data_IF_576176711247
#
_entry.id   IF_576176711247
#
_cell.length_a   1.000
_cell.length_b   1.000
_cell.length_c   1.000
_cell.angle_alpha   90.00
_cell.angle_beta   90.00
_cell.angle_gamma   90.00
#
_symmetry.space_group_name_H-M   'P 1'
#
loop_
_entity.id
_entity.type
_entity.pdbx_description
1 polymer ?
#
# COMPACT_ATOMS: atom_id res chain seq x y z
N UNK A 1 5.90 9.76 20.15
CA UNK A 1 4.34 10.48 19.87
C UNK A 1 4.62 11.00 18.24
N UNK A 2 4.88 10.10 17.40
CA UNK A 2 4.75 10.39 15.81
C UNK A 2 3.24 10.94 15.43
N UNK A 3 1.99 10.39 16.00
CA UNK A 3 0.47 10.57 15.44
C UNK A 3 0.16 12.10 15.74
N UNK A 4 0.29 12.21 17.41
CA UNK A 4 -0.07 13.12 17.55
C UNK A 4 0.71 14.64 16.88
N UNK A 5 1.40 13.86 16.20
CA UNK A 5 2.73 15.28 15.35
C UNK A 5 2.37 15.45 14.52
N UNK A 6 1.57 14.15 13.26
CA UNK A 6 1.02 14.26 12.49
C UNK A 6 -0.55 15.24 12.19
N UNK A 7 -1.34 15.03 13.18
CA UNK A 7 -2.30 15.55 13.51
C UNK A 7 -2.39 17.10 13.85
N UNK A 8 -0.64 17.38 14.44
CA UNK A 8 -0.86 19.01 14.42
C UNK A 8 0.22 19.28 13.15
N UNK A 9 0.56 18.49 12.55
CA UNK A 9 0.99 18.92 10.98
C UNK A 9 -0.43 18.64 10.00
N UNK A 10 -1.62 18.41 10.18
CA UNK A 10 -2.90 18.00 9.53
C UNK A 10 -3.50 19.85 9.16
N UNK A 11 -3.61 20.73 9.74
CA UNK A 11 -4.09 21.66 9.52
C UNK A 11 -2.53 23.14 8.43
N UNK A 12 -1.40 22.42 8.94
CA UNK A 12 -0.47 23.02 7.42
C UNK A 12 -0.79 22.21 6.13
N UNK A 13 -1.08 20.80 5.72
CA UNK A 13 -0.92 20.01 4.85
C UNK A 13 -2.00 20.52 4.34
N UNK A 14 -3.39 20.52 4.96
CA UNK A 14 -4.98 21.08 4.19
C UNK A 14 -5.36 22.07 4.17
N UNK A 15 -4.30 23.04 4.35
CA UNK A 15 -4.39 24.55 4.36
C UNK A 15 -3.64 25.74 3.55
N UNK A 16 -2.18 25.41 3.46
CA UNK A 16 -1.27 25.35 2.73
C UNK A 16 -0.64 24.55 1.57
N UNK A 17 -0.95 23.67 1.70
CA UNK A 17 -0.28 22.19 0.94
C UNK A 17 0.55 22.30 0.97
N UNK A 18 1.42 22.50 1.85
CA UNK A 18 2.80 22.78 2.50
C UNK A 18 3.16 21.02 2.82
N UNK A 19 4.29 20.70 1.64
CA UNK A 19 4.53 18.81 1.85
C UNK A 19 3.94 18.43 0.87
N UNK A 20 2.54 18.61 -0.13
CA UNK A 20 1.39 17.84 -0.57
C UNK A 20 2.48 18.18 -2.07
N UNK A 21 2.50 16.67 -2.73
CA UNK A 21 3.16 16.90 -4.15
C UNK A 21 2.67 18.19 -4.97
N UNK A 22 3.44 18.38 -5.79
CA UNK A 22 2.91 19.47 -6.90
C UNK A 22 1.28 19.35 -7.54
N UNK A 23 1.37 18.27 -7.98
CA UNK A 23 0.08 17.52 -8.91
C UNK A 23 -1.27 17.03 -7.85
N UNK A 24 -0.97 16.67 -7.08
CA UNK A 24 -2.17 17.58 -5.85
C UNK A 24 -2.77 18.40 -5.24
N UNK A 25 -1.56 19.45 -5.14
CA UNK A 25 -1.75 20.48 -3.90
C UNK A 25 -2.64 21.45 -4.38
N UNK A 26 -3.35 21.50 -5.95
CA UNK A 26 -4.38 21.95 -7.12
C UNK A 26 -5.60 21.41 -6.30
N UNK A 27 -5.72 20.66 -5.61
CA UNK A 27 -6.92 20.35 -5.00
C UNK A 27 -7.13 20.37 -3.81
N UNK A 28 -8.44 20.07 -3.83
CA UNK A 28 -9.24 20.07 -2.72
C UNK A 28 -9.28 18.73 -1.76
N UNK A 29 -9.37 18.22 -0.40
CA UNK A 29 -9.22 16.72 -0.34
C UNK A 29 -10.74 16.99 0.43
N UNK A 30 -11.67 16.07 -0.34
CA UNK A 30 -12.86 15.49 0.52
C UNK A 30 -12.88 14.46 1.72
N UNK A 31 -12.03 13.94 2.05
CA UNK A 31 -11.39 12.69 2.88
C UNK A 31 -10.03 13.12 3.68
N UNK A 32 -9.98 12.49 5.23
CA UNK A 32 -8.60 12.23 5.64
C UNK A 32 -8.23 10.63 6.04
N UNK A 33 -7.84 9.90 5.12
CA UNK A 33 -7.29 8.50 5.96
C UNK A 33 -6.37 9.11 7.34
N UNK A 34 -6.65 8.32 8.21
CA UNK A 34 -5.97 7.72 9.48
C UNK A 34 -5.75 6.48 9.82
N UNK A 35 -4.28 6.61 10.30
CA UNK A 35 -4.10 5.38 10.92
C UNK A 35 -3.10 4.54 10.44
N UNK A 36 -3.10 3.75 9.96
CA UNK A 36 -1.97 2.21 9.27
C UNK A 36 -2.68 1.05 8.60
N UNK A 37 -1.70 0.89 7.53
CA UNK A 37 -2.45 -0.09 6.56
C UNK A 37 -1.60 -1.79 7.27
N UNK A 38 -0.41 -1.76 7.73
CA UNK A 38 0.44 -2.97 7.16
C UNK A 38 0.77 -3.43 9.11
N UNK A 39 0.91 -2.77 9.84
CA UNK A 39 1.54 -2.36 11.16
C UNK A 39 0.50 -2.73 12.68
N UNK A 40 0.24 -3.97 13.19
CA UNK A 40 -0.45 -3.89 14.86
C UNK A 40 0.27 -2.99 15.21
N UNK A 41 1.01 -3.20 15.44
CA UNK A 41 2.06 -1.93 16.71
C UNK A 41 2.47 -0.53 15.98
N UNK A 42 1.70 -0.03 15.26
CA UNK A 42 1.01 1.55 15.03
C UNK A 42 0.22 1.64 15.40
N UNK A 43 -0.82 0.98 15.07
CA UNK A 43 -2.42 1.51 15.77
C UNK A 43 -2.40 2.55 16.36
N UNK A 44 -3.17 3.33 15.71
CA UNK A 44 -3.16 4.89 16.70
C UNK A 44 -3.77 4.35 18.00
N UNK A 45 -3.63 5.62 18.80
CA UNK A 45 -4.79 5.51 20.15
C UNK A 45 -5.89 6.15 19.89
N UNK A 46 -6.87 5.51 21.07
CA UNK A 46 -8.54 5.88 20.86
C UNK A 46 -8.43 7.74 20.68
N UNK A 47 -7.58 8.12 21.79
CA UNK A 47 -7.61 9.64 21.50
C UNK A 47 -7.21 10.52 20.32
N UNK A 48 -6.00 9.40 19.79
CA UNK A 48 -5.76 10.29 18.04
C UNK A 48 -7.11 9.73 17.14
N UNK A 49 -7.90 8.55 17.51
CA UNK A 49 -9.24 9.00 16.35
C UNK A 49 -9.92 10.13 17.22
N UNK A 50 -9.97 10.28 18.12
CA UNK A 50 -10.59 10.95 18.39
C UNK A 50 -10.33 12.62 17.66
N UNK A 51 -9.16 13.09 18.06
CA UNK A 51 -8.31 14.24 17.49
C UNK A 51 -8.60 14.59 16.28
N UNK A 52 -8.44 13.06 15.85
CA UNK A 52 -8.56 12.81 14.02
C UNK A 52 -10.20 13.47 13.22
N UNK A 53 -11.24 12.41 14.07
CA UNK A 53 -12.62 12.80 13.78
C UNK A 53 -12.73 14.41 13.54
N UNK A 54 -12.08 15.12 15.18
CA UNK A 54 -12.43 16.52 15.17
C UNK A 54 -11.53 17.20 14.24
N UNK A 55 -10.63 17.18 13.41
CA UNK A 55 -10.43 17.99 12.67
C UNK A 55 -11.27 17.45 11.12
N UNK A 56 -11.22 16.40 11.29
CA UNK A 56 -11.99 16.16 9.72
C UNK A 56 -13.57 17.07 9.91
N UNK A 57 -14.22 17.38 11.18
CA UNK A 57 -15.43 17.49 11.60
C UNK A 57 -15.98 19.02 11.02
N UNK A 58 -14.43 20.14 11.76
CA UNK A 58 -13.83 21.10 11.43
C UNK A 58 -13.67 21.47 10.37
N UNK A 59 -13.60 20.47 9.08
CA UNK A 59 -13.41 21.18 7.71
C UNK A 59 -14.45 20.08 6.47
N UNK A 60 -15.69 19.64 7.28
CA UNK A 60 -16.60 19.36 6.53
C UNK A 60 -15.83 17.85 5.51
N UNK A 61 -14.73 17.39 6.03
CA UNK A 61 -14.11 16.56 5.41
C UNK A 61 -14.73 14.66 6.09
N UNK A 62 -14.47 13.59 5.30
CA UNK A 62 -15.01 12.34 5.56
C UNK A 62 -13.83 11.95 6.20
N UNK A 63 -13.88 10.78 7.45
CA UNK A 63 -12.97 10.12 7.90
C UNK A 63 -12.50 8.80 7.50
N UNK A 64 -11.62 8.28 7.01
CA UNK A 64 -11.39 6.64 7.21
C UNK A 64 -10.34 6.36 7.99
N UNK A 65 -10.60 5.00 8.71
CA UNK A 65 -9.63 4.09 9.86
C UNK A 65 -9.28 3.58 8.62
N UNK A 66 -7.64 3.99 8.99
CA UNK A 66 -7.12 2.62 8.22
C UNK A 66 -6.18 1.50 9.34
N UNK A 67 -6.59 0.19 9.30
CA UNK A 67 -6.38 -0.87 9.88
C UNK A 67 -5.50 -1.92 9.36
N UNK A 68 -4.52 -2.81 9.91
CA UNK A 68 -3.27 -3.85 9.39
C UNK A 68 -4.27 -4.77 9.39
N UNK A 69 -3.44 -5.84 8.60
CA UNK A 69 -3.59 -7.29 9.60
C UNK A 69 -3.09 -7.57 11.01
N UNK A 70 -4.04 -8.24 11.77
CA UNK A 70 -3.95 -8.39 13.56
C UNK A 70 -3.58 -9.69 13.54
N UNK A 71 -3.12 -10.26 14.81
CA UNK A 71 -3.16 -11.07 15.77
C UNK A 71 -4.44 -11.37 16.44
N UNK A 72 -4.48 -12.44 17.39
CA UNK A 72 -5.65 -12.32 18.08
C UNK A 72 -6.13 -11.51 19.11
N UNK A 73 -4.37 -11.26 19.45
CA UNK A 73 -4.45 -10.14 20.97
C UNK A 73 -4.97 -8.68 20.24
N UNK A 74 -4.77 -8.62 19.19
CA UNK A 74 -5.65 -7.02 18.81
C UNK A 74 -6.40 -7.17 17.55
N UNK A 75 -7.04 -8.20 18.00
CA UNK A 75 -9.05 -8.00 17.34
C UNK A 75 -9.58 -6.85 18.34
N UNK A 76 -9.38 -7.02 19.92
CA UNK A 76 -10.03 -6.39 20.78
C UNK A 76 -9.77 -4.51 20.75
N UNK A 77 -7.89 -4.59 20.32
CA UNK A 77 -7.75 -2.82 20.08
C UNK A 77 -7.99 -2.65 18.74
N UNK A 78 -8.45 -3.30 17.75
CA UNK A 78 -9.21 -2.82 16.72
C UNK A 78 -10.54 -2.25 16.77
N UNK A 79 -11.11 -3.06 17.71
CA UNK A 79 -13.00 -2.76 17.37
C UNK A 79 -13.00 -1.96 18.84
N UNK A 80 -12.17 -1.74 19.81
CA UNK A 80 -12.12 -0.42 20.41
C UNK A 80 -11.74 1.10 19.46
N UNK A 81 -11.07 1.16 18.14
CA UNK A 81 -10.79 1.63 18.07
C UNK A 81 -11.85 2.62 17.02
N UNK A 82 -12.73 1.38 15.83
CA UNK A 82 -13.58 1.24 15.64
C UNK A 82 -15.03 1.84 16.36
N UNK A 83 -15.29 1.00 17.34
CA UNK A 83 -15.96 1.60 18.66
C UNK A 83 -15.77 3.13 18.95
N UNK A 84 -14.89 3.72 19.09
CA UNK A 84 -14.17 5.27 19.21
C UNK A 84 -14.89 6.36 17.93
N UNK A 85 -14.86 5.54 16.93
CA UNK A 85 -14.81 6.07 15.68
C UNK A 85 -16.39 6.65 15.66
N UNK A 86 -17.38 5.90 15.83
CA UNK A 86 -18.57 5.75 15.85
C UNK A 86 -18.92 6.55 16.88
N UNK A 87 -18.66 6.26 18.33
CA UNK A 87 -19.12 7.19 19.11
C UNK A 87 -18.92 8.53 18.97
N UNK A 88 -17.81 9.19 18.46
CA UNK A 88 -17.63 10.43 18.60
C UNK A 88 -18.17 11.07 17.03
N UNK A 89 -18.73 9.94 16.33
CA UNK A 89 -19.90 10.56 15.19
C UNK A 89 -19.07 11.34 14.24
N UNK A 90 -17.69 10.40 13.76
CA UNK A 90 -16.78 10.46 13.27
C UNK A 90 -17.51 10.70 11.52
N UNK A 91 -17.39 12.17 10.85
CA UNK A 91 -18.19 12.54 9.20
C UNK A 91 -17.86 11.29 8.53
N UNK A 92 -18.81 10.84 7.67
CA UNK A 92 -18.95 9.73 6.69
C UNK A 92 -17.70 8.76 7.37
N UNK A 93 -18.08 8.18 8.55
CA UNK A 93 -16.79 6.61 8.62
C UNK A 93 -16.38 5.95 7.89
N UNK A 94 -15.72 5.47 7.38
CA UNK A 94 -15.39 4.25 6.39
C UNK A 94 -13.88 3.50 7.43
N UNK A 95 -14.16 2.07 7.13
CA UNK A 95 -12.81 1.88 7.59
C UNK A 95 -12.29 0.70 6.39
N UNK A 96 -11.05 0.94 6.66
CA UNK A 96 -10.22 -0.07 5.24
C UNK A 96 -9.50 -1.19 6.06
N UNK A 97 -10.12 -2.33 5.70
CA UNK A 97 -9.59 -3.88 6.25
C UNK A 97 -8.87 -4.07 5.57
N UNK A 98 -7.47 -4.91 6.43
CA UNK A 98 -6.60 -5.85 5.43
C UNK A 98 -6.49 -7.50 6.01
N UNK A 99 -8.07 -7.38 6.54
CA UNK A 99 -8.08 -8.78 7.87
C UNK A 99 -9.29 -9.51 7.20
N UNK A 100 -9.21 -10.70 6.88
CA UNK A 100 -10.89 -11.07 6.71
C UNK A 100 -11.42 -11.45 8.12
N UNK A 101 -10.63 -11.77 9.15
CA UNK A 101 -11.05 -12.85 10.59
C UNK A 101 -11.34 -11.09 11.50
N UNK A 102 -10.45 -9.64 11.15
CA UNK A 102 -11.13 -8.74 11.15
C UNK A 102 -12.55 -8.26 10.98
N UNK A 103 -12.67 -8.14 9.95
CA UNK A 103 -13.41 -7.71 9.07
C UNK A 103 -14.95 -8.93 9.41
N UNK A 104 -14.62 -9.88 10.09
CA UNK A 104 -15.97 -11.00 10.17
C UNK A 104 -16.13 -10.68 11.22
N UNK A 105 -15.24 -10.09 12.23
CA UNK A 105 -15.15 -9.43 13.70
C UNK A 105 -16.62 -7.71 13.93
N UNK A 106 -15.89 -7.37 13.33
CA UNK A 106 -15.97 -5.81 13.17
C UNK A 106 -17.68 -5.71 12.56
N UNK A 107 -17.91 -6.80 11.64
CA UNK A 107 -19.24 -6.70 10.86
C UNK A 107 -20.37 -7.02 11.87
N UNK A 108 -19.75 -8.54 12.50
CA UNK A 108 -20.47 -8.77 13.61
C UNK A 108 -21.04 -7.79 14.67
N UNK A 109 -19.91 -7.32 15.18
CA UNK A 109 -20.22 -5.51 16.33
C UNK A 109 -20.93 -4.31 15.64
N UNK A 110 -20.87 -3.91 14.42
CA UNK A 110 -20.53 -2.82 14.16
C UNK A 110 -21.88 -2.82 12.98
N UNK A 111 -22.41 -3.51 12.28
CA UNK A 111 -23.01 -3.60 11.03
C UNK A 111 -24.06 -2.29 10.80
N UNK A 112 -23.67 -2.05 9.56
CA UNK A 112 -24.54 -0.61 9.23
C UNK A 112 -24.25 0.80 9.92
N UNK A 113 -22.86 1.10 10.94
CA UNK A 113 -22.65 1.97 11.55
C UNK A 113 -21.49 2.83 11.14
N UNK A 114 -20.64 2.03 9.66
CA UNK A 114 -19.72 2.55 9.21
C UNK A 114 -19.50 1.35 7.32
N UNK A 115 -19.18 2.61 6.29
CA UNK A 115 -19.10 1.56 5.34
C UNK A 115 -17.57 1.14 5.60
N UNK A 116 -17.36 -0.20 5.10
CA UNK A 116 -16.73 -1.22 5.12
C UNK A 116 -15.41 -1.18 3.68
N UNK A 117 -14.29 -0.42 3.65
CA UNK A 117 -13.33 -0.91 2.60
C UNK A 117 -12.32 -1.54 2.38
N UNK A 118 -12.61 -2.74 1.55
CA UNK A 118 -11.48 -3.75 0.78
C UNK A 118 -9.76 -2.73 0.94
N UNK A 119 -8.94 -3.53 1.71
CA UNK A 119 -7.74 -3.00 1.85
C UNK A 119 -6.75 -3.77 0.81
N UNK A 120 -6.07 -3.08 0.36
CA UNK A 120 -4.42 -3.31 -0.64
C UNK A 120 -4.44 -4.32 -0.56
N UNK A 121 -4.29 -4.84 0.73
CA UNK A 121 -3.71 -6.08 1.15
C UNK A 121 -4.44 -7.44 0.64
N UNK A 122 -6.03 -7.29 0.84
CA UNK A 122 -6.93 -8.70 0.50
C UNK A 122 -7.36 -9.05 -1.18
N UNK A 123 -6.81 -7.78 -1.97
CA UNK A 123 -7.22 -8.69 -3.52
C UNK A 123 -6.30 -8.70 -4.21
N UNK A 124 -4.93 -8.86 -3.70
CA UNK A 124 -3.55 -10.06 -4.13
C UNK A 124 -3.30 -9.46 -5.63
N UNK A 125 -3.42 -8.67 -5.85
CA UNK A 125 -2.83 -7.44 -6.91
C UNK A 125 -1.04 -7.56 -7.13
N UNK A 126 -1.23 -7.92 -8.73
CA UNK A 126 0.27 -8.32 -8.34
C UNK A 126 1.34 -7.16 -8.74
N UNK A 127 2.40 -6.85 -7.87
CA UNK A 127 3.08 -5.62 -7.92
C UNK A 127 4.54 -6.05 -7.60
N UNK A 128 5.00 -6.91 -8.20
CA UNK A 128 5.93 -7.25 -8.42
C UNK A 128 6.84 -5.83 -9.48
N UNK A 129 8.18 -5.27 -8.70
CA UNK A 129 8.13 -4.18 -9.66
C UNK A 129 9.44 -4.42 -10.62
N UNK A 130 9.62 -6.49 -11.02
CA UNK A 130 10.28 -6.70 -11.90
C UNK A 130 9.36 -7.02 -13.57
N UNK A 131 8.42 -7.09 -12.79
CA UNK A 131 7.18 -7.27 -13.93
C UNK A 131 7.48 -6.06 -15.27
N UNK A 132 7.69 -5.07 -14.78
CA UNK A 132 7.85 -3.87 -15.98
C UNK A 132 9.08 -4.01 -16.83
N UNK A 133 9.95 -4.90 -16.22
CA UNK A 133 11.01 -5.19 -16.46
C UNK A 133 11.39 -6.62 -17.52
N UNK A 134 10.35 -7.26 -17.66
CA UNK A 134 10.48 -8.78 -17.75
C UNK A 134 8.90 -8.70 -18.65
N UNK A 135 9.47 -8.63 -20.17
CA UNK A 135 8.36 -8.82 -21.11
C UNK A 135 7.72 -9.92 -21.92
N UNK A 136 6.42 -10.12 -21.90
CA UNK A 136 5.33 -11.22 -22.32
C UNK A 136 6.35 -12.44 -22.90
N UNK A 137 7.50 -12.49 -23.76
CA UNK A 137 8.47 -13.30 -24.26
C UNK A 137 9.38 -14.08 -23.30
N UNK A 138 9.30 -13.57 -21.73
CA UNK A 138 10.15 -14.53 -20.67
C UNK A 138 8.83 -15.42 -20.50
N UNK A 139 7.62 -15.33 -20.81
CA UNK A 139 6.56 -16.18 -20.52
C UNK A 139 6.02 -17.30 -21.88
N UNK A 140 6.92 -17.10 -22.89
CA UNK A 140 7.07 -17.74 -23.60
C UNK A 140 5.67 -17.18 -25.09
N UNK A 141 5.19 -15.78 -24.83
CA UNK A 141 3.95 -15.03 -25.24
C UNK A 141 4.70 -13.60 -25.78
N UNK A 142 4.05 -13.38 -26.69
CA UNK A 142 3.86 -12.32 -27.84
C UNK A 142 2.76 -11.19 -26.84
N UNK A 143 2.10 -11.31 -25.93
CA UNK A 143 1.29 -10.06 -24.74
C UNK A 143 1.42 -10.54 -23.58
N UNK A 144 1.46 -9.37 -22.87
CA UNK A 144 1.69 -9.25 -21.37
C UNK A 144 0.16 -10.44 -21.06
N UNK A 145 0.26 -10.99 -19.94
CA UNK A 145 -0.60 -11.81 -19.65
C UNK A 145 -1.81 -10.64 -18.21
N UNK A 146 -3.27 -10.31 -18.90
CA UNK A 146 -3.92 -10.27 -18.16
C UNK A 146 -4.20 -10.10 -16.47
N UNK A 147 -3.94 -11.36 -16.18
CA UNK A 147 -3.18 -11.87 -14.85
C UNK A 147 -2.26 -10.67 -14.27
N UNK A 148 -1.37 -9.99 -15.24
CA UNK A 148 -0.64 -8.98 -14.04
C UNK A 148 -1.20 -7.85 -13.86
N UNK A 149 -2.50 -7.47 -14.93
CA UNK A 149 -2.67 -5.90 -14.82
C UNK A 149 -4.10 -5.87 -14.15
N UNK A 150 -4.41 -6.85 -13.10
CA UNK A 150 -5.91 -7.03 -12.05
C UNK A 150 -5.44 -7.32 -10.68
N UNK A 151 -6.80 -7.57 -10.06
CA UNK A 151 -6.40 -7.78 -9.17
C UNK A 151 -7.55 -8.99 -8.90
N UNK A 152 -7.71 -9.88 -7.40
CA UNK A 152 -8.79 -10.96 -7.28
C UNK A 152 -10.17 -10.36 -7.66
N UNK A 153 -10.42 -9.07 -7.53
CA UNK A 153 -11.50 -8.23 -8.28
C UNK A 153 -12.33 -8.59 -9.39
N UNK A 154 -10.94 -9.12 -10.31
CA UNK A 154 -11.39 -9.83 -11.53
C UNK A 154 -12.01 -10.92 -11.39
N UNK A 155 -12.01 -11.42 -10.83
CA UNK A 155 -12.69 -12.74 -10.62
C UNK A 155 -14.40 -12.52 -10.36
N UNK A 156 -15.18 -13.23 -10.64
CA UNK A 156 -16.59 -13.32 -10.33
C UNK A 156 -17.05 -13.61 -9.37
N UNK A 157 -16.17 -15.26 -8.42
CA UNK A 157 -16.16 -15.43 -7.23
C UNK A 157 -15.80 -14.35 -5.94
N UNK A 158 -14.62 -13.97 -6.63
CA UNK A 158 -14.71 -12.61 -5.79
C UNK A 158 -15.67 -11.47 -5.41
N UNK A 159 -15.89 -11.38 -6.62
CA UNK A 159 -17.04 -10.06 -6.59
C UNK A 159 -18.15 -10.59 -5.81
N UNK A 160 -18.57 -11.73 -5.77
CA UNK A 160 -19.82 -12.41 -5.26
C UNK A 160 -19.78 -12.50 -3.80
N UNK A 161 -18.64 -12.69 -3.18
CA UNK A 161 -17.97 -12.66 -1.82
C UNK A 161 -18.01 -11.67 -1.56
N UNK A 162 -17.35 -10.46 -2.18
CA UNK A 162 -17.73 -8.44 -1.55
C UNK A 162 -18.87 -8.24 -1.70
N UNK A 163 -19.71 -8.64 -2.68
CA UNK A 163 -21.17 -7.93 -2.34
C UNK A 163 -22.22 -9.00 -1.41
N UNK A 164 -21.78 -10.33 -1.11
CA UNK A 164 -22.55 -11.20 0.30
C UNK A 164 -21.98 -10.41 1.79
N UNK A 165 -20.24 -9.69 1.57
CA UNK A 165 -19.50 -8.61 2.54
C UNK A 165 -19.57 -7.73 2.55
N UNK A 166 -20.92 -7.11 1.67
CA UNK A 166 -21.47 -5.63 2.02
C UNK A 166 -20.02 -4.51 1.55
N UNK A 167 -18.98 -5.33 1.00
CA UNK A 167 -18.04 -4.74 0.11
C UNK A 167 -18.11 -3.93 -1.04
N UNK A 168 -18.29 -2.94 -1.19
CA UNK A 168 -18.23 -2.30 -2.28
C UNK A 168 -17.17 -1.05 -2.94
N UNK A 169 -16.32 -0.96 -2.14
CA UNK A 169 -14.93 -0.08 -2.53
C UNK A 169 -13.54 -1.08 -1.90
N UNK A 170 -12.82 -1.02 -3.38
CA UNK A 170 -11.60 -1.46 -2.95
C UNK A 170 -10.41 -0.48 -2.94
N UNK A 171 -9.51 -0.69 -2.51
CA UNK A 171 -8.05 0.23 -2.44
C UNK A 171 -7.35 -0.54 -3.34
N UNK A 172 -6.52 0.51 -4.35
CA UNK A 172 -5.44 -0.01 -5.26
C UNK A 172 -4.39 0.68 -5.24
N UNK A 173 -3.17 0.18 -5.53
CA UNK A 173 -1.96 1.05 -6.18
C UNK A 173 -1.81 1.39 -7.71
N UNK A 174 -0.86 2.03 -8.53
CA UNK A 174 -0.86 2.14 -9.67
C UNK A 174 0.16 1.20 -9.85
N UNK A 175 0.76 -0.04 -10.21
CA UNK A 175 1.36 -0.74 -10.73
C UNK A 175 2.62 -0.61 -11.49
N UNK A 176 3.97 -0.72 -11.49
CA UNK A 176 4.58 -0.43 -12.30
C UNK A 176 4.63 -0.97 -14.02
N UNK A 177 3.98 -2.20 -13.92
CA UNK A 177 3.95 -2.57 -15.24
C UNK A 177 1.98 -2.36 -15.61
N UNK A 178 1.28 -1.32 -15.18
CA UNK A 178 -0.06 -0.38 -15.45
C UNK A 178 -0.64 -1.15 -15.17
N UNK A 179 -1.89 -0.82 -15.38
CA UNK A 179 -3.52 -1.16 -14.70
C UNK A 179 -4.46 -1.94 -16.67
N UNK A 180 -5.45 -3.05 -16.15
CA UNK A 180 -6.25 -2.88 -17.18
C UNK A 180 -7.44 -2.00 -16.44
N UNK A 181 -8.19 -1.20 -17.68
CA UNK A 181 -9.19 -0.70 -17.42
C UNK A 181 -10.42 -1.42 -16.59
N UNK A 182 -11.11 -0.25 -15.33
CA UNK A 182 -12.05 -1.09 -14.50
C UNK A 182 -13.82 -1.27 -14.86
N UNK A 183 -13.81 -0.75 -16.27
CA UNK A 183 -15.20 -0.55 -16.36
C UNK A 183 -16.13 -1.70 -16.25
N UNK A 184 -15.33 -2.75 -16.29
CA UNK A 184 -16.27 -4.16 -16.35
C UNK A 184 -16.57 -4.74 -14.72
N UNK A 185 -16.20 -4.12 -14.08
CA UNK A 185 -16.27 -4.39 -12.41
C UNK A 185 -17.68 -3.48 -11.89
N UNK A 186 -18.79 -3.61 -10.98
CA UNK A 186 -19.37 -3.03 -10.07
C UNK A 186 -19.20 -2.97 -8.53
N UNK A 187 -17.85 -1.95 -8.66
CA UNK A 187 -17.29 -1.64 -7.73
C UNK A 187 -16.42 -0.06 -7.76
N UNK A 188 -16.30 0.66 -6.39
CA UNK A 188 -15.50 1.87 -6.71
C UNK A 188 -14.34 1.41 -6.46
N UNK A 189 -13.29 2.31 -6.74
CA UNK A 189 -11.74 1.92 -6.66
C UNK A 189 -11.56 3.01 -6.19
N UNK A 190 -10.34 3.46 -4.95
CA UNK A 190 -9.34 4.07 -4.50
C UNK A 190 -7.97 3.79 -4.96
N UNK A 191 -7.71 4.88 -5.58
CA UNK A 191 -6.33 4.49 -5.87
C UNK A 191 -5.01 5.36 -5.35
N UNK A 192 -3.92 4.61 -4.78
CA UNK A 192 -2.98 5.13 -3.93
C UNK A 192 -1.90 5.78 -4.73
N UNK A 193 -1.67 6.86 -4.36
CA UNK A 193 -0.11 7.76 -5.23
C UNK A 193 0.88 8.63 -4.26
N UNK A 194 2.21 8.12 -3.94
CA UNK A 194 3.02 8.08 -5.26
C UNK A 194 3.35 6.58 -4.91
N UNK A 195 3.16 5.84 -3.95
CA UNK A 195 3.58 5.14 -2.99
C UNK A 195 2.96 3.80 -3.68
N UNK A 196 3.77 2.43 -4.53
CA UNK A 196 3.02 1.09 -4.81
C UNK A 196 3.39 0.06 -3.69
N UNK A 197 2.83 -0.44 -2.74
CA UNK A 197 3.15 -1.77 -2.02
C UNK A 197 3.98 -2.66 -2.88
N UNK A 198 5.11 -3.26 -2.46
CA UNK A 198 5.07 -4.41 -3.02
C UNK A 198 4.94 -5.76 -2.03
N UNK A 199 5.62 -5.80 -0.86
CA UNK A 199 5.07 -6.63 -0.14
C UNK A 199 4.90 -6.29 1.73
N UNK A 200 4.29 -7.02 2.31
CA UNK A 200 4.25 -6.99 3.76
C UNK A 200 4.20 -8.14 4.72
N UNK A 201 4.84 -8.45 5.71
CA UNK A 201 4.73 -9.43 6.86
C UNK A 201 4.98 -9.26 7.86
N UNK A 202 4.67 -9.83 9.06
CA UNK A 202 4.62 -9.97 10.22
C UNK A 202 6.13 -9.98 10.88
N UNK A 203 6.81 -10.40 9.95
CA UNK A 203 8.44 -10.14 10.78
C UNK A 203 9.08 -8.70 10.01
N UNK A 204 9.77 -8.37 10.89
CA UNK A 204 9.91 -7.16 10.79
C UNK A 204 11.68 -6.61 10.90
N UNK A 205 12.66 -6.58 9.89
CA UNK A 205 13.58 -6.50 10.41
C UNK A 205 14.28 -5.26 10.65
N UNK A 206 13.06 -4.22 10.60
CA UNK A 206 13.32 -2.76 11.27
C UNK A 206 12.99 -2.90 12.38
N UNK A 207 12.16 -3.46 12.85
CA UNK A 207 11.84 -3.40 14.29
C UNK A 207 13.34 -4.55 15.59
N UNK A 208 14.04 -4.90 14.24
CA UNK A 208 15.33 -6.02 15.14
C UNK A 208 16.42 -4.82 14.93
N UNK A 209 16.58 -3.60 14.55
CA UNK A 209 17.55 -2.71 14.71
C UNK A 209 17.96 -2.48 16.12
N UNK A 210 19.35 -2.40 16.34
CA UNK A 210 19.88 -2.53 17.69
C UNK A 210 19.54 -3.46 18.66
N UNK A 211 18.85 -4.82 18.41
CA UNK A 211 18.44 -5.39 18.95
C UNK A 211 19.74 -6.93 18.71
N UNK A 212 20.05 -8.03 19.69
CA UNK A 212 21.05 -9.12 20.04
C UNK A 212 20.73 -9.98 18.87
N UNK A 213 21.75 -10.42 18.38
CA UNK A 213 21.08 -11.53 17.35
C UNK A 213 20.56 -12.54 17.28
N UNK A 214 20.01 -13.20 18.51
CA UNK A 214 18.72 -13.86 18.65
C UNK A 214 17.05 -13.14 18.80
N UNK A 215 17.38 -11.99 18.59
CA UNK A 215 16.04 -10.92 18.53
C UNK A 215 15.63 -11.07 16.87
N UNK A 216 16.69 -11.30 16.15
CA UNK A 216 16.56 -10.67 14.89
C UNK A 216 15.51 -11.89 13.94
N UNK A 217 14.83 -11.12 13.02
CA UNK A 217 13.84 -11.85 12.63
C UNK A 217 12.92 -12.51 13.60
N UNK A 218 12.32 -12.66 14.29
CA UNK A 218 11.56 -12.71 15.06
C UNK A 218 10.32 -11.76 15.18
N UNK A 219 9.31 -12.34 14.78
CA UNK A 219 8.22 -11.99 14.98
C UNK A 219 7.88 -10.85 16.66
N UNK A 220 7.86 -9.42 16.26
CA UNK A 220 7.92 -8.76 17.58
C UNK A 220 6.66 -8.68 18.45
N UNK A 221 6.62 -9.72 19.28
CA UNK A 221 5.31 -9.17 20.91
C UNK A 221 4.97 -7.98 20.90
N UNK A 222 5.94 -7.04 21.25
CA UNK A 222 6.46 -5.87 21.38
C UNK A 222 7.06 -5.14 20.01
N UNK A 223 7.03 -3.64 20.08
CA UNK A 223 7.81 -2.93 19.06
C UNK A 223 7.74 -1.64 19.51
N UNK A 224 8.88 -0.90 19.85
CA UNK A 224 9.35 0.44 19.60
C UNK A 224 9.14 1.19 18.63
N UNK A 225 8.74 0.34 17.94
CA UNK A 225 8.42 1.53 16.36
C UNK A 225 9.77 2.13 16.12
N UNK A 226 10.80 1.74 15.69
CA UNK A 226 11.94 2.37 15.20
C UNK A 226 11.61 3.04 13.71
N UNK A 227 10.59 2.22 12.98
CA UNK A 227 10.34 2.69 11.16
C UNK A 227 9.68 4.13 11.38
N UNK A 228 9.01 5.07 12.46
CA UNK A 228 8.70 6.08 13.20
C UNK A 228 9.92 6.86 12.48
N UNK A 229 11.33 6.56 12.93
CA UNK A 229 12.25 7.58 12.87
C UNK A 229 12.90 7.18 11.22
N UNK A 230 12.76 5.85 11.21
CA UNK A 230 13.84 5.63 9.95
C UNK A 230 13.23 4.76 8.91
N UNK A 231 13.84 5.29 7.78
CA UNK A 231 13.31 4.15 6.23
C UNK A 231 14.52 3.90 5.52
N UNK A 232 15.01 2.83 4.86
CA UNK A 232 15.77 1.77 4.44
C UNK A 232 15.68 2.26 3.23
N UNK A 233 16.45 2.49 2.31
CA UNK A 233 16.26 3.19 0.95
C UNK A 233 17.19 1.74 0.40
N UNK A 234 16.30 1.09 -0.15
CA UNK A 234 16.57 -0.43 -0.86
C UNK A 234 16.92 0.13 -2.44
N UNK A 235 18.42 -0.81 -2.93
CA UNK A 235 18.97 -0.44 -3.81
C UNK A 235 19.20 -1.69 -4.79
N UNK A 236 18.41 -2.24 -5.76
CA UNK A 236 18.25 -3.33 -6.76
C UNK A 236 19.69 -3.09 -7.16
N UNK A 237 20.67 -4.31 -7.52
CA UNK A 237 21.47 -3.67 -8.36
C UNK A 237 21.40 -4.79 -9.97
N UNK A 238 20.25 -4.73 -9.97
CA UNK A 238 19.14 -5.53 -11.42
C UNK A 238 17.66 -4.58 -12.01
N UNK A 239 18.11 -3.27 -11.76
CA UNK A 239 16.95 -2.56 -13.06
C UNK A 239 17.52 -2.85 -14.23
N UNK A 240 17.20 -3.62 -14.87
CA UNK A 240 17.57 -3.42 -16.48
C UNK A 240 16.83 -2.68 -17.34
N UNK A 241 15.87 -1.93 -16.98
CA UNK A 241 15.55 -0.34 -17.42
C UNK A 241 16.86 0.28 -18.67
N UNK A 242 16.63 0.23 -19.61
CA UNK A 242 17.21 0.42 -20.70
C UNK A 242 18.31 -0.01 -21.56
N UNK A 243 18.51 -1.52 -21.08
CA UNK A 243 18.94 -2.71 -22.13
C UNK A 243 18.19 -2.90 -22.90
N UNK A 244 17.14 -2.86 -22.87
CA UNK A 244 16.30 -3.03 -24.33
C UNK A 244 15.51 -4.60 -23.97
N UNK A 245 14.32 -4.80 -24.67
CA UNK A 245 13.64 -6.13 -24.62
C UNK A 245 14.06 -7.06 -24.71
N UNK A 246 15.40 -7.28 -24.97
CA UNK A 246 16.42 -8.55 -25.66
C UNK A 246 17.21 -8.85 -24.76
N UNK A 247 17.14 -8.12 -23.71
CA UNK A 247 18.37 -8.57 -22.43
C UNK A 247 18.03 -9.16 -21.49
N UNK A 248 16.85 -10.31 -21.13
CA UNK A 248 16.92 -11.39 -20.31
C UNK A 248 17.35 -12.63 -21.18
N UNK A 249 18.40 -13.34 -20.97
CA UNK A 249 18.47 -14.76 -21.48
C UNK A 249 16.97 -15.65 -21.34
N UNK A 250 16.28 -16.02 -22.73
CA UNK A 250 15.22 -17.05 -22.96
C UNK A 250 16.21 -17.90 -22.31
N UNK A 251 15.71 -18.70 -21.37
CA UNK A 251 16.01 -20.14 -20.89
C UNK A 251 15.90 -20.64 -22.34
N UNK A 252 17.47 -20.97 -22.09
CA UNK A 252 17.54 -22.03 -23.72
C UNK A 252 17.12 -23.70 -23.55
N UNK A 253 16.26 -24.30 -24.04
CA UNK A 253 15.23 -25.25 -24.01
C UNK A 253 15.56 -26.57 -22.85
N UNK A 254 17.03 -26.32 -22.32
CA UNK A 254 17.56 -27.56 -21.37
C UNK A 254 18.31 -26.76 -20.57
N UNK A 255 17.87 -26.26 -18.93
CA UNK A 255 19.01 -26.03 -17.86
C UNK A 255 19.64 -27.15 -18.05
N UNK A 256 20.93 -27.48 -17.93
CA UNK A 256 21.64 -28.33 -17.60
C UNK A 256 21.88 -27.70 -16.21
N UNK A 257 22.06 -27.94 -15.29
CA UNK A 257 22.29 -27.06 -13.83
C UNK A 257 23.57 -27.09 -14.01
N UNK A 258 24.80 -26.06 -14.58
CA UNK A 258 26.11 -26.27 -14.72
C UNK A 258 26.30 -25.84 -13.29
N UNK A 259 27.14 -26.55 -12.26
CA UNK A 259 27.68 -26.68 -10.79
C UNK A 259 28.42 -25.57 -10.64
N UNK A 260 28.94 -24.98 -11.94
CA UNK A 260 29.79 -23.36 -12.07
C UNK A 260 29.38 -22.33 -12.00
N UNK A 261 28.36 -21.94 -11.48
CA UNK A 261 27.59 -20.76 -11.31
C UNK A 261 27.96 -20.07 -9.82
N UNK A 262 29.50 -19.84 -9.03
CA UNK A 262 29.54 -19.15 -8.35
C UNK A 262 28.31 -18.30 -7.64
N UNK A 263 28.53 -18.49 -6.23
CA UNK A 263 27.61 -18.11 -6.15
C UNK A 263 27.30 -16.13 -6.67
N UNK A 264 25.87 -15.51 -6.96
CA UNK A 264 26.20 -14.68 -7.50
C UNK A 264 26.37 -13.34 -6.63
N UNK A 265 27.82 -13.17 -5.86
CA UNK A 265 27.85 -11.88 -6.07
C UNK A 265 28.96 -11.32 -7.51
N UNK A 266 28.03 -10.99 -8.18
CA UNK A 266 27.85 -9.92 -9.39
C UNK A 266 27.77 -8.66 -8.21
N UNK A 267 29.06 -8.12 -7.47
CA UNK A 267 29.34 -6.51 -7.39
C UNK A 267 29.17 -5.86 -8.84
N UNK A 268 27.62 -6.00 -9.11
CA UNK A 268 27.60 -4.80 -10.12
C UNK A 268 27.97 -3.29 -8.97
N UNK A 269 28.65 -2.69 -9.50
CA UNK A 269 28.93 -1.61 -8.49
C UNK A 269 27.49 -0.43 -8.76
N UNK A 270 26.90 -0.58 -7.70
CA UNK A 270 25.69 0.18 -7.48
C UNK A 270 25.55 1.67 -8.66
N UNK A 271 24.62 1.90 -9.60
CA UNK A 271 25.18 3.49 -9.96
C UNK A 271 25.06 4.22 -8.98
N UNK A 272 25.78 5.87 -9.17
CA UNK A 272 25.97 6.75 -7.86
C UNK A 272 24.18 7.06 -7.52
N UNK A 273 24.03 7.61 -6.82
CA UNK A 273 22.36 7.35 -6.11
C UNK A 273 21.49 8.30 -7.22
N UNK A 274 22.05 9.11 -7.26
CA UNK A 274 20.85 10.34 -8.38
C UNK A 274 21.54 10.04 -9.79
N UNK A 275 21.73 8.60 -10.45
CA UNK A 275 22.03 8.48 -11.92
C UNK A 275 20.99 6.98 -12.01
N UNK A 276 19.94 6.39 -11.35
CA UNK A 276 19.90 5.12 -10.64
C UNK A 276 18.26 5.51 -11.63
N UNK A 277 18.43 4.93 -12.67
CA UNK A 277 17.27 5.23 -13.84
C UNK A 277 15.90 3.42 -12.77
N UNK A 278 16.34 3.12 -11.82
CA UNK A 278 15.00 2.39 -10.82
C UNK A 278 14.34 3.03 -10.50
N UNK A 279 13.43 2.65 -10.38
CA UNK A 279 12.33 2.95 -9.29
C UNK A 279 13.07 3.23 -7.89
N UNK A 280 12.55 3.99 -7.01
CA UNK A 280 13.11 3.78 -5.78
C UNK A 280 12.31 2.99 -4.79
N UNK A 281 13.16 1.65 -4.37
CA UNK A 281 12.77 1.10 -3.93
C UNK A 281 12.97 1.66 -1.76
N UNK A 282 11.99 1.23 -1.55
CA UNK A 282 11.57 1.67 0.15
C UNK A 282 11.50 0.54 1.16
N UNK A 283 12.20 0.60 2.09
CA UNK A 283 11.27 -0.56 3.37
C UNK A 283 11.25 0.48 4.61
N UNK A 284 9.96 0.63 5.27
CA UNK A 284 9.43 1.45 6.26
C UNK A 284 8.70 0.02 6.94
N UNK A 285 8.94 -0.03 8.31
CA UNK A 285 9.02 -1.01 9.09
C UNK A 285 9.12 -2.64 8.23
N UNK A 286 7.55 -3.42 8.86
CA UNK A 286 7.57 -4.34 7.80
C UNK A 286 6.93 -4.91 6.26
N UNK A 287 7.01 -3.37 5.60
CA UNK A 287 6.20 -3.37 4.45
C UNK A 287 7.57 -2.65 3.27
N UNK A 288 7.71 -3.70 2.28
CA UNK A 288 8.51 -2.78 1.55
C UNK A 288 7.11 -1.90 0.13
N UNK A 289 7.92 -0.92 -0.55
CA UNK A 289 7.67 -0.15 -1.44
C UNK A 289 8.34 0.24 -2.48
N UNK A 290 7.84 0.86 -4.08
CA UNK A 290 8.11 1.46 -4.83
C UNK A 290 7.59 2.70 -4.19
N UNK A 291 8.57 3.61 -4.88
CA UNK A 291 7.92 5.12 -5.56
C UNK A 291 8.05 5.42 -7.03
N UNK A 292 6.38 5.67 -7.16
CA UNK A 292 6.51 6.15 -8.66
C UNK A 292 7.33 7.48 -9.09
N UNK A 293 7.89 7.52 -10.59
CA UNK A 293 8.16 8.99 -11.00
C UNK A 293 7.47 9.83 -11.43
N UNK A 294 7.68 11.02 -11.42
CA UNK A 294 6.94 12.32 -12.05
C UNK A 294 5.73 11.74 -13.82
N UNK A 295 6.47 10.85 -14.58
CA UNK A 295 6.15 10.64 -15.43
C UNK A 295 5.08 8.84 -15.11
N UNK A 296 5.02 8.29 -14.25
CA UNK A 296 4.52 7.44 -13.85
C UNK A 296 3.29 7.84 -13.18
N UNK A 297 3.40 9.08 -12.20
CA UNK A 297 2.32 9.41 -11.61
C UNK A 297 0.85 10.21 -12.68
N UNK A 298 1.80 10.95 -13.84
CA UNK A 298 1.19 11.58 -14.60
C UNK A 298 0.62 10.67 -15.38
N UNK A 299 1.21 9.00 -16.08
CA UNK A 299 0.15 8.22 -16.60
C UNK A 299 -1.11 7.55 -16.14
N UNK A 300 -0.44 7.78 -14.36
CA UNK A 300 -1.39 6.93 -12.94
C UNK A 300 -2.94 7.79 -13.27
N UNK A 301 -2.64 9.26 -13.67
CA UNK A 301 -3.68 10.25 -13.26
C UNK A 301 -4.34 10.05 -14.15
N UNK A 302 -3.97 10.13 -15.41
CA UNK A 302 -4.24 10.10 -17.04
C UNK A 302 -5.04 8.84 -16.80
N UNK A 303 -4.71 7.73 -16.58
CA UNK A 303 -5.60 6.53 -16.50
C UNK A 303 -6.64 6.77 -15.91
N UNK A 304 -6.46 6.74 -14.34
CA UNK A 304 -7.36 7.26 -13.58
C UNK A 304 -8.43 8.10 -13.90
N UNK A 305 -8.42 9.13 -14.46
CA UNK A 305 -8.88 10.37 -15.17
C UNK A 305 -10.42 9.08 -16.28
N UNK A 306 -9.94 8.57 -16.78
CA UNK A 306 -10.41 7.52 -17.78
C UNK A 306 -10.98 6.53 -17.10
N UNK A 307 -10.83 5.70 -16.22
CA UNK A 307 -12.24 5.05 -15.38
C UNK A 307 -12.92 4.82 -15.11
N UNK A 308 -13.93 4.59 -15.79
CA UNK A 308 -15.51 4.26 -15.06
C UNK A 308 -15.32 3.59 -13.43
N UNK A 309 -15.61 3.95 -11.95
CA UNK A 309 -15.57 3.51 -10.87
C UNK A 309 -14.60 3.70 -9.96
N UNK A 310 -13.64 4.85 -10.49
CA UNK A 310 -12.74 5.17 -9.82
C UNK A 310 -13.17 6.62 -9.43
N UNK A 311 -13.30 7.03 -8.59
CA UNK A 311 -14.11 7.93 -8.18
C UNK A 311 -13.05 8.34 -6.80
N UNK A 312 -11.64 8.15 -6.65
CA UNK A 312 -10.61 8.90 -5.47
C UNK A 312 -9.49 8.51 -5.92
N UNK A 313 -8.71 9.37 -5.90
CA UNK A 313 -7.13 9.23 -5.53
C UNK A 313 -6.79 9.10 -3.94
N UNK A 314 -6.05 8.26 -3.41
CA UNK A 314 -5.54 8.91 -2.13
C UNK A 314 -4.08 8.76 -2.47
N UNK A 315 -4.00 10.55 -1.43
CA UNK A 315 -2.33 11.39 -1.82
C UNK A 315 -1.87 10.86 -0.39
N UNK A 316 -0.64 9.80 -0.40
CA UNK A 316 0.11 9.65 0.24
C UNK A 316 1.50 10.90 0.62
N UNK A 317 1.69 11.90 1.12
CA UNK A 317 2.47 13.21 1.15
C UNK A 317 3.89 12.46 1.69
N UNK A 318 3.34 11.45 2.61
CA UNK A 318 5.27 10.57 2.84
C UNK A 318 4.47 9.17 2.87
N UNK A 319 5.92 8.45 2.90
CA UNK A 319 5.62 6.87 2.90
C UNK A 319 5.10 6.21 3.53
N UNK A 320 3.88 5.80 3.35
CA UNK A 320 2.74 4.95 4.38
C UNK A 320 3.88 4.38 5.63
N UNK A 321 3.07 4.39 6.69
CA UNK A 321 3.12 3.66 7.79
C UNK A 321 2.13 2.32 8.03
#
# INVERSE_FOLDING_TARGET
MPDAARLAALPSLLNSSAGMPSWAAQHRPSRIYFGVEFCQHLLPSEADVIAAAEQCRSRGLGMTLLTPYVTDGWLDPVSRLVKTLIEVKAPDPEVVLNDWGLLRRLRREFEGQVEWVLGRGLHRMMRDPRLADVGPEHLGGDTQPDLWLEGSYSSREFRLLLAELALHRVEIDYPLQGLRDLEDFPLNFSLHLPYGMIASGRNCMVSSYGKPPSLRFMVPIACDAPCRDFTIHLRAPWSRRGLGNNALPLLDANPAPSPSFPPSRRVESLPPSGADPSPRFLQKGNTHFYELNEDQILAALQWAASQRGLDRVVVEPALPM
#
